data_IF_708453166438
#
_entry.id   IF_708453166438
#
_cell.length_a   1.000
_cell.length_b   1.000
_cell.length_c   1.000
_cell.angle_alpha   90.00
_cell.angle_beta   90.00
_cell.angle_gamma   90.00
#
_symmetry.space_group_name_H-M   'P 1'
#
loop_
_entity.id
_entity.type
_entity.pdbx_description
1 polymer ?
#
# COMPACT_ATOMS: atom_id res chain seq x y z
N UNK A 1 -20.11 -10.83 -18.70
CA UNK A 1 -20.33 -9.74 -19.30
C UNK A 1 -19.20 -8.72 -18.27
N UNK A 2 -18.13 -8.50 -18.44
CA UNK A 2 -17.50 -7.75 -16.89
C UNK A 2 -17.55 -6.63 -17.19
N UNK A 3 -18.05 -5.39 -16.40
CA UNK A 3 -18.22 -4.42 -16.52
C UNK A 3 -16.64 -3.46 -16.66
N UNK A 4 -16.22 -2.74 -17.60
CA UNK A 4 -14.77 -2.18 -17.65
C UNK A 4 -14.93 -0.75 -16.61
N UNK A 5 -13.86 -0.78 -15.69
CA UNK A 5 -13.82 0.23 -14.60
C UNK A 5 -13.92 1.52 -15.31
N UNK A 6 -14.53 2.36 -15.64
CA UNK A 6 -15.12 3.88 -16.13
C UNK A 6 -13.63 4.70 -15.88
N UNK A 7 -12.91 4.81 -16.59
CA UNK A 7 -11.62 5.79 -16.73
C UNK A 7 -12.04 7.46 -16.67
N UNK A 8 -12.94 7.32 -16.83
CA UNK A 8 -13.42 8.83 -16.97
C UNK A 8 -13.44 9.78 -15.42
N UNK A 9 -13.21 8.85 -14.33
CA UNK A 9 -13.08 9.29 -12.93
C UNK A 9 -11.58 9.19 -12.30
N UNK A 10 -10.59 9.77 -12.85
CA UNK A 10 -9.15 8.89 -12.75
C UNK A 10 -9.04 10.75 -12.30
N UNK A 11 -8.87 10.50 -11.13
CA UNK A 11 -8.33 12.00 -10.12
C UNK A 11 -6.86 11.64 -10.24
N UNK A 12 -5.50 12.41 -10.49
CA UNK A 12 -4.72 12.37 -10.62
C UNK A 12 -3.95 13.32 -9.34
N UNK A 13 -3.50 12.08 -8.09
CA UNK A 13 -2.86 12.98 -7.20
C UNK A 13 -1.33 12.47 -7.49
N UNK A 14 -0.63 13.62 -7.25
CA UNK A 14 0.63 13.68 -7.46
C UNK A 14 1.32 13.90 -6.44
N UNK A 15 1.98 13.05 -6.01
CA UNK A 15 2.99 13.21 -4.80
C UNK A 15 4.97 13.15 -5.02
N UNK A 16 5.01 14.14 -3.83
CA UNK A 16 6.58 14.56 -4.31
C UNK A 16 7.54 14.51 -2.75
N UNK A 17 8.64 14.12 -2.87
CA UNK A 17 9.27 13.66 -1.88
C UNK A 17 10.09 15.58 -1.26
N UNK A 18 9.75 16.53 -2.34
CA UNK A 18 10.67 17.85 -2.10
C UNK A 18 9.81 18.78 -2.19
N UNK A 19 8.41 18.66 -2.46
CA UNK A 19 7.49 19.92 -2.58
C UNK A 19 8.06 20.88 -3.68
N UNK A 20 6.71 20.74 -4.58
CA UNK A 20 6.70 22.00 -5.82
C UNK A 20 7.62 21.22 -7.98
N UNK A 21 6.70 21.96 -8.77
CA UNK A 21 6.45 21.40 -9.69
C UNK A 21 7.11 21.18 -10.83
N UNK A 22 6.99 20.17 -11.82
CA UNK A 22 7.23 19.92 -13.07
C UNK A 22 7.39 18.31 -13.72
N UNK A 23 7.11 18.28 -14.83
CA UNK A 23 7.18 17.24 -16.07
C UNK A 23 6.93 16.23 -16.06
N UNK A 24 5.89 15.52 -16.97
CA UNK A 24 5.26 14.13 -17.23
C UNK A 24 6.05 13.27 -18.34
N UNK A 25 6.38 12.14 -18.00
CA UNK A 25 6.12 11.30 -19.31
C UNK A 25 5.48 10.34 -18.64
N UNK A 26 4.23 9.49 -18.73
CA UNK A 26 4.04 8.07 -18.72
C UNK A 26 3.93 7.35 -19.91
N UNK A 27 4.76 6.36 -19.61
CA UNK A 27 4.70 5.03 -20.99
C UNK A 27 3.87 3.71 -20.01
N UNK A 28 2.86 3.36 -20.89
CA UNK A 28 1.85 2.31 -20.21
C UNK A 28 2.55 0.98 -20.59
N UNK A 29 2.65 0.20 -20.13
CA UNK A 29 3.12 -1.42 -20.31
C UNK A 29 1.76 -2.47 -19.29
N UNK A 30 1.24 -3.20 -20.08
CA UNK A 30 0.28 -4.08 -19.54
C UNK A 30 0.77 -5.56 -19.42
N UNK A 31 1.57 -6.22 -18.34
CA UNK A 31 1.45 -7.15 -18.45
C UNK A 31 0.31 -7.98 -17.94
N UNK A 32 -0.44 -9.13 -18.48
CA UNK A 32 -1.35 -9.81 -18.36
C UNK A 32 -0.44 -10.81 -17.29
N UNK A 33 -0.93 -11.64 -16.40
CA UNK A 33 -0.84 -12.30 -15.58
C UNK A 33 -1.60 -13.55 -16.04
N UNK A 34 -1.13 -14.43 -16.86
CA UNK A 34 -2.12 -15.82 -16.93
C UNK A 34 -2.26 -16.89 -15.92
N UNK A 35 -3.22 -17.33 -15.37
CA UNK A 35 -3.43 -18.79 -14.21
C UNK A 35 -2.58 -19.50 -14.82
N UNK A 36 -1.45 -19.92 -13.50
CA UNK A 36 -0.87 -21.41 -13.30
C UNK A 36 -1.56 -21.81 -12.29
N UNK A 37 -3.00 -22.42 -12.14
CA UNK A 37 -3.07 -23.30 -10.96
C UNK A 37 -3.21 -24.89 -11.80
N UNK A 38 -2.08 -25.80 -12.44
CA UNK A 38 -2.85 -27.13 -12.49
C UNK A 38 -0.95 -27.75 -12.21
N UNK A 39 -1.27 -28.43 -10.99
CA UNK A 39 -0.20 -29.20 -10.85
C UNK A 39 1.13 -29.13 -9.64
N UNK A 40 0.36 -29.76 -7.92
CA UNK A 40 1.13 -29.77 -7.47
C UNK A 40 0.87 -30.60 -5.97
N UNK A 41 0.28 -31.83 -6.37
CA UNK A 41 0.16 -32.77 -5.18
C UNK A 41 1.38 -33.19 -4.33
N UNK A 42 1.16 -32.69 -2.75
CA UNK A 42 0.74 -33.05 -1.33
C UNK A 42 1.85 -33.69 -1.09
N UNK A 43 3.38 -33.68 -0.66
CA UNK A 43 3.46 -33.99 0.88
C UNK A 43 2.91 -33.35 1.81
N UNK A 44 2.08 -34.43 2.89
CA UNK A 44 1.39 -34.26 3.99
C UNK A 44 1.96 -32.57 4.45
N UNK A 45 1.30 -31.36 4.80
CA UNK A 45 2.00 -30.26 4.71
C UNK A 45 1.72 -30.40 6.46
N UNK A 46 1.99 -29.91 7.68
CA UNK A 46 1.22 -29.97 8.87
C UNK A 46 1.15 -28.82 9.03
N UNK A 47 1.15 -27.22 8.12
CA UNK A 47 0.50 -26.33 8.07
C UNK A 47 -1.01 -26.14 7.07
N UNK A 48 -1.36 -27.66 6.72
CA UNK A 48 -2.41 -27.34 5.94
C UNK A 48 -3.48 -28.30 6.27
N UNK A 49 -3.56 -29.13 7.81
CA UNK A 49 -4.38 -29.98 8.77
C UNK A 49 -5.07 -29.43 9.56
N UNK A 50 -5.92 -29.36 10.32
CA UNK A 50 -6.23 -28.97 11.28
C UNK A 50 -6.23 -27.57 11.99
N UNK A 51 -5.55 -26.82 10.66
CA UNK A 51 -5.10 -25.17 10.92
C UNK A 51 -6.31 -24.23 10.24
N UNK A 52 -7.32 -25.01 10.05
CA UNK A 52 -8.41 -23.51 9.31
C UNK A 52 -8.76 -22.45 9.85
N UNK A 53 -8.79 -21.20 9.54
CA UNK A 53 -9.22 -19.84 10.20
C UNK A 53 -10.02 -20.07 10.86
N UNK A 54 -10.00 -19.48 11.92
CA UNK A 54 -10.77 -19.11 13.44
C UNK A 54 -10.24 -17.87 13.98
N UNK A 55 -10.89 -17.29 15.01
CA UNK A 55 -10.82 -16.18 15.88
C UNK A 55 -9.90 -16.03 16.65
N UNK A 56 -8.82 -17.26 16.87
CA UNK A 56 -7.58 -17.18 17.40
C UNK A 56 -6.52 -16.96 16.62
N UNK A 57 -6.70 -17.64 15.32
CA UNK A 57 -5.68 -17.56 14.18
C UNK A 57 -5.62 -17.03 13.20
N UNK A 58 -6.72 -15.99 13.16
CA UNK A 58 -7.40 -15.10 11.64
C UNK A 58 -7.60 -13.83 12.36
N UNK A 59 -6.64 -12.57 11.84
CA UNK A 59 -6.80 -11.62 11.75
C UNK A 59 -6.84 -10.99 10.57
N UNK A 60 -7.64 -10.24 9.74
CA UNK A 60 -7.96 -9.74 9.08
C UNK A 60 -6.81 -8.25 8.97
N UNK A 61 -5.41 -8.51 8.80
CA UNK A 61 -4.44 -7.59 8.76
C UNK A 61 -4.48 -6.63 7.14
N UNK A 62 -4.81 -5.62 7.64
CA UNK A 62 -4.56 -4.72 6.28
C UNK A 62 -3.44 -3.93 6.56
N UNK A 63 -2.36 -3.56 5.84
CA UNK A 63 -1.75 -2.70 5.53
C UNK A 63 -1.74 -1.44 6.81
N UNK A 64 -2.67 -1.21 7.00
CA UNK A 64 -2.89 0.20 8.17
C UNK A 64 -2.82 -0.49 9.11
N UNK A 65 -3.67 -2.23 9.85
CA UNK A 65 -3.14 -2.49 11.15
C UNK A 65 -2.19 -3.13 11.82
N UNK A 66 -1.48 -2.81 10.01
CA UNK A 66 0.13 -3.46 10.76
C UNK A 66 0.96 -2.20 10.94
N UNK A 67 0.71 -1.49 10.25
CA UNK A 67 1.28 0.31 10.31
C UNK A 67 1.01 0.97 11.98
N UNK A 68 -0.36 0.43 12.21
CA UNK A 68 -0.53 1.15 13.44
C UNK A 68 0.10 -0.02 14.58
N UNK A 69 -0.01 -1.13 14.52
CA UNK A 69 1.07 -1.48 14.95
C UNK A 69 1.92 -2.17 15.72
N UNK A 70 2.52 -1.45 14.33
CA UNK A 70 4.39 -1.17 14.56
C UNK A 70 4.25 0.25 14.79
N UNK A 71 3.64 0.74 14.59
CA UNK A 71 3.95 2.17 15.57
C UNK A 71 3.66 2.23 17.00
N UNK A 72 2.84 1.32 17.41
CA UNK A 72 2.33 1.20 18.68
C UNK A 72 3.82 0.37 19.24
N UNK A 73 4.05 -0.84 19.26
CA UNK A 73 4.81 -1.63 19.47
C UNK A 73 6.34 -1.40 19.38
N UNK A 74 6.63 -0.63 18.58
CA UNK A 74 8.18 -0.28 18.28
C UNK A 74 8.72 1.04 17.78
N UNK A 75 7.74 2.22 18.49
CA UNK A 75 7.48 3.54 17.63
C UNK A 75 8.64 4.05 17.51
N UNK A 76 9.94 3.97 18.65
CA UNK A 76 11.52 4.18 18.08
C UNK A 76 12.28 4.16 17.44
N UNK A 77 11.77 2.33 17.04
CA UNK A 77 12.80 1.92 16.08
C UNK A 77 12.42 2.19 14.35
N UNK A 78 14.08 2.54 14.10
CA UNK A 78 13.94 2.47 12.45
C UNK A 78 13.32 1.78 11.51
N UNK A 79 12.05 2.47 10.53
CA UNK A 79 11.19 1.99 10.01
C UNK A 79 11.41 1.88 8.28
N UNK A 80 11.66 3.49 8.26
CA UNK A 80 13.14 3.65 6.82
C UNK A 80 14.12 3.84 7.16
N UNK A 81 14.59 3.82 5.74
CA UNK A 81 16.03 4.54 5.92
C UNK A 81 16.33 4.36 3.97
N UNK A 82 16.26 5.68 4.05
CA UNK A 82 16.65 6.44 2.26
C UNK A 82 17.80 7.52 1.92
N UNK A 83 19.26 7.38 1.60
CA UNK A 83 20.47 8.17 2.16
C UNK A 83 20.16 8.28 3.67
N UNK A 84 20.38 9.76 3.81
CA UNK A 84 20.63 9.57 4.94
C UNK A 84 19.04 10.08 5.73
N UNK A 85 18.39 9.85 5.14
CA UNK A 85 16.64 10.02 5.92
C UNK A 85 16.90 8.88 6.64
N UNK A 86 16.33 9.05 7.69
CA UNK A 86 16.35 8.02 8.91
C UNK A 86 14.52 8.25 9.76
N UNK A 87 13.91 7.42 9.64
CA UNK A 87 12.50 7.32 10.32
C UNK A 87 12.11 6.71 11.23
N UNK A 88 11.38 6.59 12.09
CA UNK A 88 11.22 5.42 13.16
C UNK A 88 10.22 5.43 12.87
N UNK A 89 9.24 4.15 13.08
CA UNK A 89 7.87 3.87 13.30
C UNK A 89 6.55 4.53 12.89
N UNK A 90 6.71 5.46 14.91
CA UNK A 90 5.84 6.55 14.97
C UNK A 90 6.27 7.92 13.56
N UNK A 91 7.22 8.47 13.74
CA UNK A 91 7.51 9.17 12.23
C UNK A 91 6.59 8.58 10.84
N UNK A 92 7.08 7.48 10.92
CA UNK A 92 6.30 7.12 9.30
C UNK A 92 4.82 7.21 9.55
N UNK A 93 4.19 6.68 10.47
CA UNK A 93 2.68 6.69 10.66
C UNK A 93 2.15 7.93 10.73
N UNK A 94 2.87 8.88 11.60
CA UNK A 94 2.38 10.36 10.92
C UNK A 94 2.49 11.32 10.07
N UNK A 95 3.53 10.82 9.17
CA UNK A 95 3.40 11.23 7.83
C UNK A 95 2.48 10.44 6.99
N UNK A 96 2.34 9.26 7.58
CA UNK A 96 0.97 8.64 6.17
C UNK A 96 -0.41 9.62 6.73
N UNK A 97 -0.24 9.67 7.99
CA UNK A 97 -1.95 10.26 8.37
C UNK A 97 -2.03 11.50 7.69
N UNK A 98 -0.92 12.24 7.81
CA UNK A 98 -0.86 13.76 7.21
C UNK A 98 -1.35 13.61 5.50
N UNK A 99 -0.53 12.30 4.97
CA UNK A 99 -0.47 12.40 3.21
C UNK A 99 -2.09 11.73 3.32
N UNK A 100 -2.87 11.01 4.23
CA UNK A 100 -3.88 10.70 4.52
C UNK A 100 -5.23 11.17 4.03
N UNK A 101 -4.72 12.78 5.07
CA UNK A 101 -5.78 14.07 5.07
C UNK A 101 -5.77 14.58 3.78
N UNK A 102 -4.26 15.17 3.04
CA UNK A 102 -4.24 15.72 1.81
C UNK A 102 -5.05 15.04 0.94
N UNK A 103 -5.14 13.37 0.95
CA UNK A 103 -5.80 12.77 -0.05
C UNK A 103 -7.57 12.80 0.18
N UNK A 104 -7.67 13.10 1.46
CA UNK A 104 -9.02 13.41 1.36
C UNK A 104 -9.80 14.49 1.67
N UNK A 105 -8.64 15.69 1.29
CA UNK A 105 -8.85 17.11 1.20
C UNK A 105 -9.02 17.13 -0.33
N UNK A 106 -9.18 16.26 -1.25
CA UNK A 106 -9.19 16.32 -2.76
C UNK A 106 -10.32 15.75 -2.71
N UNK A 107 -11.06 14.96 -1.92
CA UNK A 107 -12.48 14.53 -2.44
C UNK A 107 -12.20 13.10 -2.68
N UNK A 108 -11.44 12.30 -2.73
CA UNK A 108 -11.17 10.85 -3.07
C UNK A 108 -11.44 10.51 -1.44
N UNK A 109 -12.13 8.85 -1.90
CA UNK A 109 -12.78 8.52 -1.14
C UNK A 109 -12.86 6.47 -1.20
N UNK A 110 -13.67 6.21 -0.43
CA UNK A 110 -13.79 4.61 -0.91
C UNK A 110 -14.61 4.23 -1.99
N UNK A 111 -13.43 3.35 -2.59
CA UNK A 111 -13.93 3.13 -4.00
C UNK A 111 -13.49 3.46 -5.04
N UNK A 112 -12.54 4.49 -4.68
CA UNK A 112 -12.08 5.25 -5.83
C UNK A 112 -10.45 4.57 -5.94
N UNK A 113 -10.28 4.78 -7.31
CA UNK A 113 -9.00 4.34 -7.60
C UNK A 113 -7.64 5.20 -8.36
N UNK A 114 -6.73 5.14 -7.02
CA UNK A 114 -5.40 6.10 -7.19
C UNK A 114 -4.56 5.06 -8.11
N UNK A 115 -3.75 5.79 -8.48
CA UNK A 115 -2.75 5.34 -9.48
C UNK A 115 -1.35 5.92 -8.84
N UNK A 116 -0.48 5.98 -8.70
CA UNK A 116 1.03 6.48 -8.42
C UNK A 116 2.29 5.49 -9.09
N UNK A 117 2.76 6.83 -9.76
CA UNK A 117 4.13 6.52 -10.87
C UNK A 117 5.25 7.20 -9.86
N UNK A 118 6.24 6.15 -8.71
CA UNK A 118 7.19 6.66 -7.87
C UNK A 118 8.33 5.74 -8.05
N UNK A 119 9.60 6.29 -7.57
CA UNK A 119 10.93 5.91 -7.64
C UNK A 119 10.71 5.14 -6.55
N UNK A 120 11.97 4.37 -6.57
CA UNK A 120 12.06 3.72 -5.23
C UNK A 120 12.48 4.69 -3.99
N UNK A 121 11.81 5.56 -3.39
CA UNK A 121 12.12 6.54 -2.58
C UNK A 121 10.78 6.77 -1.27
N UNK A 122 11.08 7.11 0.12
CA UNK A 122 10.38 7.10 0.77
C UNK A 122 8.57 7.47 0.86
N UNK A 123 8.65 8.49 -0.35
CA UNK A 123 7.15 8.88 -0.53
C UNK A 123 6.23 7.59 -1.00
N UNK A 124 6.63 6.27 -1.88
CA UNK A 124 6.13 5.20 -2.10
C UNK A 124 5.78 4.02 -0.64
N UNK A 125 6.34 4.37 0.35
CA UNK A 125 6.05 3.95 1.68
C UNK A 125 4.54 4.65 2.08
N UNK A 126 5.13 5.93 2.21
CA UNK A 126 4.04 6.65 2.78
C UNK A 126 2.37 6.52 1.65
N UNK A 127 3.03 6.43 0.61
CA UNK A 127 1.42 6.23 0.01
C UNK A 127 0.81 5.14 -0.21
N UNK A 128 1.49 4.05 -0.22
CA UNK A 128 1.05 2.67 0.05
C UNK A 128 0.40 2.48 1.91
N UNK A 129 0.60 3.50 2.74
CA UNK A 129 -0.14 3.60 4.03
C UNK A 129 -1.41 4.58 3.81
N UNK A 130 -1.00 5.14 2.70
CA UNK A 130 -1.91 6.76 3.28
C UNK A 130 -3.37 6.48 2.05
N UNK A 131 -3.05 6.07 1.08
CA UNK A 131 -4.28 5.83 -0.11
C UNK A 131 -5.16 4.80 0.41
N UNK A 132 -4.94 3.62 1.20
CA UNK A 132 -6.10 2.65 2.03
C UNK A 132 -6.63 3.37 3.18
N UNK A 133 -5.94 4.27 3.85
CA UNK A 133 -6.15 5.52 4.60
C UNK A 133 -7.72 6.11 5.02
#
# INVERSE_FOLDING_TARGET
>A
MRAKPRLDKMKSVHIRQDQACSLLRATTLKIARDNLETAMTSRPNPYREHLDPNPANYAVLTPIDFLDWAAEAYPDRLALIHGDIRQSWAVVQKLCQQMAAGIQAQQLGVGDTVAVMLPNIPAMIYAHFAVPM
#
